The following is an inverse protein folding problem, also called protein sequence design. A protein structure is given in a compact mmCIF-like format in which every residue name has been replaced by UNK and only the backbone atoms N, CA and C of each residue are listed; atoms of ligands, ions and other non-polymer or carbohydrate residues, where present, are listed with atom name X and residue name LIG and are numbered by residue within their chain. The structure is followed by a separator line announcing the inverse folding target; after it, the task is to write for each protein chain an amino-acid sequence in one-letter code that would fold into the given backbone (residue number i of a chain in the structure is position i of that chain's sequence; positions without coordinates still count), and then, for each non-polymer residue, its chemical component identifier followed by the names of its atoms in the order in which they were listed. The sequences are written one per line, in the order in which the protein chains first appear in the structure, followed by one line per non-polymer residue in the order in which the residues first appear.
data_IF_191588162323
#
_entry.id   IF_191588162323
#
_cell.length_a   1.000
_cell.length_b   1.000
_cell.length_c   1.000
_cell.angle_alpha   90.00
_cell.angle_beta   90.00
_cell.angle_gamma   90.00
#
_symmetry.space_group_name_H-M   'P 1'
#
loop_
_entity.id
_entity.type
_entity.pdbx_description
1 polymer ?
#
# COMPACT_ATOMS: atom_id res chain seq x y z
N UNK A 1 -23.90 -6.99 -8.69
CA UNK A 1 -22.97 -5.70 -8.01
C UNK A 1 -23.44 -6.36 -6.42
N UNK A 2 -24.06 -6.73 -5.65
CA UNK A 2 -24.42 -7.04 -4.37
C UNK A 2 -23.01 -7.50 -3.87
N UNK A 3 -22.55 -8.80 -4.58
CA UNK A 3 -21.97 -10.13 -4.40
C UNK A 3 -20.79 -9.16 -4.81
N UNK A 4 -20.38 -8.36 -5.60
CA UNK A 4 -19.03 -7.36 -6.18
C UNK A 4 -18.65 -6.31 -4.98
N UNK A 5 -19.74 -5.85 -4.38
CA UNK A 5 -19.44 -4.80 -2.93
C UNK A 5 -19.25 -5.69 -1.96
N UNK A 6 -19.67 -6.82 -1.86
CA UNK A 6 -19.58 -7.65 -0.64
C UNK A 6 -18.20 -8.42 -0.85
N UNK A 7 -17.08 -8.68 -1.67
CA UNK A 7 -16.25 -9.33 -1.83
C UNK A 7 -15.17 -7.52 -1.48
N UNK A 8 -15.79 -7.19 -1.95
CA UNK A 8 -14.73 -5.49 -1.86
C UNK A 8 -14.64 -5.45 -0.11
N UNK A 9 -16.07 -5.29 0.67
CA UNK A 9 -16.59 -5.36 1.90
C UNK A 9 -15.04 -6.17 2.54
N UNK A 10 -15.53 -7.77 2.59
CA UNK A 10 -14.68 -8.78 2.76
C UNK A 10 -13.05 -8.17 2.54
N UNK A 11 -12.66 -8.46 1.34
CA UNK A 11 -11.11 -7.87 1.27
C UNK A 11 -10.65 -6.72 1.88
N UNK A 12 -11.48 -5.68 2.41
CA UNK A 12 -10.96 -4.61 3.15
C UNK A 12 -10.99 -5.04 4.50
N UNK A 13 -12.35 -6.03 5.39
CA UNK A 13 -12.40 -6.00 6.28
C UNK A 13 -10.77 -7.35 6.87
N UNK A 14 -10.99 -8.13 5.90
CA UNK A 14 -9.55 -9.07 6.44
C UNK A 14 -8.06 -8.49 6.13
N UNK A 15 -8.02 -7.27 5.58
CA UNK A 15 -6.68 -6.55 5.46
C UNK A 15 -6.83 -5.28 6.68
N UNK A 16 -7.77 -4.77 7.22
CA UNK A 16 -7.66 -4.47 8.53
C UNK A 16 -7.85 -5.89 9.58
N UNK A 17 -8.73 -7.02 9.78
CA UNK A 17 -8.65 -7.27 10.94
C UNK A 17 -7.15 -8.33 11.03
N UNK A 18 -6.66 -8.73 10.14
CA UNK A 18 -4.98 -9.20 9.59
C UNK A 18 -4.20 -8.65 10.04
N UNK A 19 -3.76 -7.37 9.62
CA UNK A 19 -2.21 -6.50 9.29
C UNK A 19 -2.63 -5.47 9.90
N UNK A 20 -3.89 -4.90 10.35
CA UNK A 20 -3.63 -3.40 11.26
C UNK A 20 -4.28 -3.62 13.14
N UNK A 21 -3.22 -4.36 13.80
CA UNK A 21 -3.58 -4.40 15.51
C UNK A 21 -2.90 -3.59 15.95
N UNK A 22 -1.45 -2.70 15.30
CA UNK A 22 -1.25 -1.48 15.99
C UNK A 22 -1.53 -0.08 15.59
N UNK A 23 -2.09 0.75 16.62
CA UNK A 23 -2.34 1.65 16.73
C UNK A 23 -1.11 2.75 15.98
N UNK A 24 0.30 2.61 15.82
CA UNK A 24 1.14 3.05 14.95
C UNK A 24 1.48 3.06 13.58
N UNK A 25 0.93 1.58 13.52
CA UNK A 25 1.16 1.25 12.09
C UNK A 25 -0.78 2.23 11.47
N UNK A 26 -1.71 1.96 12.22
CA UNK A 26 -2.88 2.37 11.93
C UNK A 26 -2.70 4.25 11.62
N UNK A 27 -2.19 4.73 12.05
CA UNK A 27 -1.63 6.24 12.03
C UNK A 27 -0.82 6.33 11.16
N UNK A 28 0.07 5.67 10.66
CA UNK A 28 0.62 5.35 9.76
C UNK A 28 -0.07 5.17 8.31
N UNK A 29 -0.67 4.76 8.39
CA UNK A 29 -1.56 4.44 7.44
C UNK A 29 -2.87 5.47 7.10
N UNK A 30 -3.17 6.28 8.24
CA UNK A 30 -3.74 7.56 8.02
C UNK A 30 -2.90 8.43 7.03
N UNK A 31 -1.71 9.08 7.89
CA UNK A 31 -0.58 9.71 6.99
C UNK A 31 -0.54 9.09 5.40
N UNK A 32 -0.33 7.80 5.40
CA UNK A 32 -0.63 7.22 3.72
C UNK A 32 -1.88 8.09 3.05
N UNK A 33 -2.56 7.50 3.58
CA UNK A 33 -4.04 7.42 3.17
C UNK A 33 -3.82 9.12 2.47
N UNK A 34 -4.13 10.00 3.34
CA UNK A 34 -4.08 12.04 3.08
C UNK A 34 -3.26 11.93 2.00
N UNK A 35 -1.79 11.52 2.39
CA UNK A 35 -0.88 11.98 1.41
C UNK A 35 -1.51 10.93 -0.50
N UNK A 36 -1.75 9.94 -0.17
CA UNK A 36 -2.58 9.56 -1.03
C UNK A 36 -3.41 10.06 -2.08
N UNK A 37 -4.48 10.60 -1.45
CA UNK A 37 -5.34 11.88 -2.12
C UNK A 37 -5.06 13.14 -2.47
N UNK A 38 -3.75 13.30 -1.86
CA UNK A 38 -3.15 14.78 -2.17
C UNK A 38 -2.49 13.88 -3.56
N UNK A 39 -1.79 13.08 -4.02
CA UNK A 39 -1.16 12.41 -5.09
C UNK A 39 -2.52 12.40 -5.96
N UNK A 40 -3.55 11.63 -5.71
CA UNK A 40 -4.49 11.49 -6.87
C UNK A 40 -4.60 13.02 -7.08
N UNK A 41 -5.00 13.97 -6.50
CA UNK A 41 -4.93 15.35 -7.16
C UNK A 41 -3.90 16.30 -7.74
N UNK A 42 -2.59 15.95 -7.51
CA UNK A 42 -1.27 15.91 -8.62
C UNK A 42 -1.46 15.68 -9.68
N UNK A 43 -1.94 13.46 -9.86
CA UNK A 43 -2.00 12.81 -10.84
C UNK A 43 -2.69 13.72 -12.21
N UNK A 44 -3.57 14.66 -12.01
CA UNK A 44 -4.06 15.63 -12.64
C UNK A 44 -3.51 16.67 -13.30
N UNK A 45 -2.49 17.27 -12.39
CA UNK A 45 -1.48 18.51 -12.87
C UNK A 45 0.05 17.93 -12.97
N UNK A 46 0.53 16.79 -12.34
CA UNK A 46 1.70 16.89 -12.61
C UNK A 46 1.73 15.09 -12.20
N UNK A 47 1.84 14.52 -13.20
CA UNK A 47 2.15 12.62 -12.88
C UNK A 47 3.11 12.26 -11.86
N UNK A 48 4.43 12.97 -12.39
CA UNK A 48 5.67 12.81 -11.85
C UNK A 48 5.92 13.10 -10.52
N UNK A 49 5.40 14.00 -10.05
CA UNK A 49 5.51 14.66 -8.44
C UNK A 49 4.29 14.03 -7.95
N UNK A 50 3.24 13.80 -8.33
CA UNK A 50 2.44 12.49 -7.99
C UNK A 50 2.94 11.44 -7.43
N UNK A 51 3.83 11.05 -8.20
CA UNK A 51 4.24 9.32 -8.46
C UNK A 51 5.28 10.05 -6.56
N UNK A 52 5.85 10.92 -6.70
CA UNK A 52 7.07 11.46 -5.86
C UNK A 52 6.16 11.12 -4.42
N UNK A 53 5.29 12.12 -4.55
CA UNK A 53 4.25 12.47 -3.01
C UNK A 53 4.25 10.69 -2.85
N UNK A 54 2.83 9.57 -3.71
CA UNK A 54 2.71 8.52 -3.43
C UNK A 54 4.07 7.69 -2.44
N UNK A 55 5.67 8.00 -3.36
CA UNK A 55 5.94 6.91 -2.82
C UNK A 55 7.43 7.41 -2.02
N UNK A 56 7.24 8.31 -1.71
CA UNK A 56 8.47 9.41 -0.68
C UNK A 56 7.55 9.50 0.47
N UNK A 57 5.76 9.59 0.72
CA UNK A 57 5.40 10.02 1.82
C UNK A 57 4.46 8.91 1.49
N UNK A 58 3.26 8.41 0.90
CA UNK A 58 2.90 7.33 1.13
C UNK A 58 3.10 6.46 1.63
N UNK A 59 3.61 5.68 0.30
CA UNK A 59 3.99 4.16 0.35
C UNK A 59 5.42 4.12 1.49
N UNK A 60 6.04 4.76 1.67
CA UNK A 60 7.14 4.89 3.15
C UNK A 60 6.05 5.07 4.48
N UNK A 61 5.37 5.46 4.36
CA UNK A 61 4.62 5.45 6.26
C UNK A 61 3.54 4.36 6.53
N UNK A 62 3.08 3.97 4.61
CA UNK A 62 2.26 2.83 4.96
C UNK A 62 3.06 1.28 5.08
N UNK A 63 3.96 1.59 4.61
CA UNK A 63 5.44 -0.28 4.51
C UNK A 63 6.39 0.24 5.59
N UNK A 64 6.36 1.20 6.22
CA UNK A 64 6.96 1.64 7.66
C UNK A 64 5.92 0.89 8.54
N UNK A 65 4.44 1.53 8.49
CA UNK A 65 3.47 0.67 9.34
C UNK A 65 3.82 -0.73 9.10
N UNK A 66 3.81 -1.63 8.08
CA UNK A 66 3.33 -3.22 7.84
C UNK A 66 4.91 -3.23 8.61
N UNK A 67 6.31 -3.19 8.24
CA UNK A 67 7.21 -3.86 8.72
C UNK A 67 7.45 -3.73 9.73
N UNK A 68 7.48 -2.49 10.50
CA UNK A 68 8.27 -1.70 11.50
C UNK A 68 7.07 -1.95 12.89
N UNK A 69 6.15 -2.30 13.03
CA UNK A 69 4.78 -1.91 14.03
C UNK A 69 4.15 -3.20 13.65
N UNK A 70 3.71 -3.70 12.93
CA UNK A 70 2.75 -4.72 12.55
C UNK A 70 3.69 -6.24 12.97
N UNK A 71 2.65 -6.68 14.32
CA UNK A 71 3.51 -8.00 14.87
C UNK A 71 3.00 -9.33 13.70
N UNK A 72 4.48 -10.16 13.74
CA UNK A 72 4.68 -11.17 12.74
C UNK A 72 4.93 -12.31 13.34
N UNK A 73 3.47 -12.19 14.59
CA UNK A 73 3.89 -13.62 15.33
C UNK A 73 2.26 -14.31 15.10
N UNK A 74 1.75 -14.81 16.20
CA UNK A 74 0.85 -15.55 15.69
C UNK A 74 -0.67 -14.84 16.42
N UNK A 75 -1.11 -14.42 15.72
CA UNK A 75 -2.71 -13.64 15.17
C UNK A 75 -3.29 -14.26 16.48
N UNK A 76 -3.56 -13.56 17.80
CA UNK A 76 -4.37 -14.32 18.97
C UNK A 76 -5.99 -13.74 18.75
N UNK A 77 -6.22 -12.72 17.82
CA UNK A 77 -7.92 -12.10 17.77
C UNK A 77 -8.32 -12.89 16.69
N UNK A 78 -7.40 -13.26 15.42
CA UNK A 78 -8.13 -14.29 14.33
C UNK A 78 -7.86 -15.87 14.33
N UNK A 79 -7.06 -16.38 15.41
CA UNK A 79 -6.58 -17.42 16.17
C UNK A 79 -5.95 -18.08 14.58
N UNK A 80 -4.80 -17.18 14.29
CA UNK A 80 -4.04 -17.48 12.77
C UNK A 80 -2.59 -17.39 13.01
N UNK A 81 -2.00 -18.26 11.99
CA UNK A 81 -0.20 -18.03 11.80
C UNK A 81 0.15 -16.81 11.26
N UNK A 82 0.96 -16.47 11.21
CA UNK A 82 1.70 -15.28 10.32
C UNK A 82 1.84 -16.11 8.95
N UNK A 83 2.45 -17.32 9.04
CA UNK A 83 2.19 -17.71 7.32
C UNK A 83 1.10 -18.11 6.63
N UNK A 84 -0.09 -18.34 7.56
CA UNK A 84 -1.17 -18.30 6.91
C UNK A 84 -1.95 -16.74 6.47
N UNK A 85 -1.73 -16.04 7.03
CA UNK A 85 -2.17 -14.85 6.84
C UNK A 85 -1.44 -14.77 5.40
N UNK A 86 -0.03 -14.66 5.20
CA UNK A 86 0.94 -14.85 3.96
C UNK A 86 0.08 -15.45 2.65
N UNK A 87 0.15 -16.67 3.22
CA UNK A 87 -0.62 -17.08 2.14
C UNK A 87 -1.77 -17.39 1.22
N UNK A 88 -3.33 -16.57 2.74
CA UNK A 88 -3.94 -16.30 1.76
C UNK A 88 -4.49 -14.96 1.59
N UNK A 89 -3.10 -14.28 1.40
CA UNK A 89 -3.27 -12.44 1.02
C UNK A 89 -3.28 -12.66 -0.53
N UNK A 90 -4.77 -11.98 -0.86
CA UNK A 90 -4.68 -11.23 -2.39
C UNK A 90 -3.97 -10.28 -2.86
N UNK A 91 -3.39 -9.50 -2.08
CA UNK A 91 -2.42 -8.34 -2.37
C UNK A 91 -1.07 -9.03 -2.28
N UNK A 92 -0.34 -7.37 -2.07
CA UNK A 92 0.64 -8.20 -1.74
C UNK A 92 1.59 -8.28 -0.55
N UNK A 93 1.79 -10.01 -0.24
CA UNK A 93 2.57 -10.55 1.08
C UNK A 93 3.86 -9.71 0.89
N UNK A 94 3.99 -10.34 1.74
CA UNK A 94 5.45 -8.97 2.47
C UNK A 94 6.81 -9.82 1.30
N UNK A 95 6.79 -11.21 1.54
CA UNK A 95 7.96 -11.24 -0.12
C UNK A 95 7.91 -10.55 -1.31
N UNK A 96 6.87 -10.35 -1.53
CA UNK A 96 5.91 -9.37 -3.01
C UNK A 96 6.75 -7.98 -2.59
N UNK A 97 6.16 -7.35 -1.54
CA UNK A 97 6.50 -6.10 -1.09
C UNK A 97 7.65 -5.96 -0.73
N UNK A 98 8.79 -6.64 0.12
CA UNK A 98 9.97 -6.88 -0.26
C UNK A 98 10.80 -6.51 -1.63
N UNK A 99 10.14 -7.28 -2.54
CA UNK A 99 10.61 -6.82 -3.60
C UNK A 99 10.33 -5.90 -4.60
N UNK A 100 9.39 -5.43 -4.50
CA UNK A 100 8.68 -3.93 -4.89
C UNK A 100 9.71 -3.13 -4.32
N UNK A 101 9.29 -2.85 -2.90
CA UNK A 101 10.59 -1.88 -2.39
C UNK A 101 12.13 -1.52 -2.80
N UNK A 102 12.61 -2.88 -2.74
CA UNK A 102 13.83 -2.95 -3.79
C UNK A 102 14.09 -2.43 -4.80
N UNK A 103 13.18 -2.82 -5.95
CA UNK A 103 12.80 -2.48 -7.35
C UNK A 103 12.86 -1.02 -6.70
N UNK A 104 12.02 -0.03 -5.99
CA UNK A 104 11.92 1.26 -5.93
C UNK A 104 13.13 1.73 -5.20
N UNK A 105 13.35 0.98 -4.26
CA UNK A 105 14.96 1.79 -4.02
C UNK A 105 16.24 1.69 -4.37
N UNK A 106 16.31 0.81 -5.56
CA UNK A 106 17.18 0.84 -6.59
C UNK A 106 17.09 1.95 -7.77
N UNK A 107 15.97 2.30 -8.14
CA UNK A 107 15.65 2.81 -9.40
C UNK A 107 16.21 4.39 -9.66
N UNK A 108 16.69 4.88 -8.14
CA UNK A 108 16.99 6.06 -8.08
C UNK A 108 18.96 5.96 -8.61
N UNK A 109 19.32 5.26 -7.63
CA UNK A 109 20.73 4.17 -8.23
C UNK A 109 21.03 4.04 -9.46
N UNK A 110 19.90 3.57 -10.47
CA UNK A 110 20.53 3.24 -12.08
C UNK A 110 20.07 4.23 -12.60
N UNK A 111 19.24 5.12 -12.36
CA UNK A 111 19.30 6.75 -12.53
C UNK A 111 20.65 7.29 -12.37
N UNK A 112 20.99 7.46 -11.14
CA UNK A 112 21.89 8.34 -11.20
C UNK A 112 23.48 7.53 -11.74
N UNK A 113 23.92 6.07 -11.97
CA UNK A 113 24.87 6.06 -12.45
C UNK A 113 24.79 5.18 -14.52
N UNK A 114 23.10 5.81 -14.38
CA UNK A 114 23.12 5.76 -16.04
C UNK A 114 22.19 6.76 -16.37
N UNK A 115 22.64 8.09 -16.38
CA UNK A 115 21.61 9.43 -16.35
C UNK A 115 20.44 9.20 -17.64
N UNK A 116 21.01 8.66 -18.68
CA UNK A 116 20.50 8.24 -20.35
C UNK A 116 19.58 6.99 -20.11
N UNK A 117 19.67 6.54 -19.01
CA UNK A 117 19.22 4.73 -18.91
C UNK A 117 19.49 3.80 -20.42
N UNK A 118 20.67 4.19 -20.51
CA UNK A 118 21.08 3.43 -21.71
C UNK A 118 20.99 3.71 -23.10
N UNK A 119 20.79 5.24 -22.98
CA UNK A 119 20.26 5.76 -24.08
C UNK A 119 18.55 5.30 -24.07
N UNK A 120 18.06 5.32 -23.00
CA UNK A 120 16.28 5.27 -23.70
C UNK A 120 15.67 6.89 -23.23
N UNK A 121 16.80 7.52 -22.68
CA UNK A 121 15.81 8.65 -22.66
C UNK A 121 17.36 9.96 -22.27
N UNK A 122 16.87 11.17 -22.19
CA UNK A 122 17.78 12.65 -22.38
C UNK A 122 18.22 12.50 -20.88
N UNK A 123 19.54 12.15 -20.54
CA UNK A 123 19.96 12.26 -19.73
C UNK A 123 19.91 13.83 -18.84
N UNK A 124 19.62 13.93 -17.21
CA UNK A 124 18.62 15.25 -16.97
C UNK A 124 21.10 16.36 -16.49
N UNK A 125 20.39 17.24 -16.17
CA UNK A 125 21.87 17.57 -16.52
C UNK A 125 21.83 18.79 -14.67
N UNK A 126 20.65 18.42 -14.19
CA UNK A 126 20.54 18.93 -12.45
C UNK A 126 19.87 18.76 -11.42
N UNK A 127 20.11 18.58 -10.47
CA UNK A 127 19.14 18.05 -9.20
C UNK A 127 17.47 17.75 -9.49
N UNK A 128 16.66 19.00 -10.04
CA UNK A 128 15.49 18.87 -10.37
C UNK A 128 15.01 17.69 -11.21
N UNK A 129 16.23 17.88 -12.63
CA UNK A 129 15.93 16.71 -13.55
C UNK A 129 15.99 15.19 -13.49
N UNK A 130 16.80 15.22 -12.18
CA UNK A 130 17.33 13.32 -11.50
C UNK A 130 16.02 13.30 -10.56
N UNK A 131 15.71 13.97 -9.81
CA UNK A 131 13.92 14.55 -9.23
C UNK A 131 13.22 13.62 -10.02
N UNK A 132 12.88 14.13 -11.03
CA UNK A 132 12.07 14.21 -11.94
C UNK A 132 12.18 12.67 -13.00
N UNK A 133 12.62 12.37 -13.15
CA UNK A 133 13.69 11.26 -13.73
C UNK A 133 13.23 9.65 -13.18
N UNK A 134 13.26 10.43 -11.49
CA UNK A 134 13.06 9.07 -10.61
C UNK A 134 11.50 8.95 -10.23
N UNK A 135 11.07 10.14 -10.17
CA UNK A 135 9.50 10.57 -10.16
C UNK A 135 8.82 9.70 -11.61
N UNK A 136 9.29 9.72 -12.26
CA UNK A 136 8.71 9.04 -13.84
C UNK A 136 9.17 7.31 -13.35
N UNK A 137 10.09 7.40 -13.37
CA UNK A 137 10.42 5.59 -13.11
C UNK A 137 9.52 5.23 -11.67
N UNK A 138 9.61 5.77 -10.84
CA UNK A 138 8.75 5.51 -9.78
C UNK A 138 7.42 5.23 -10.04
N UNK A 139 6.44 6.48 -11.20
CA UNK A 139 5.17 6.55 -11.68
C UNK A 139 4.89 5.19 -12.50
N UNK A 140 5.84 4.51 -13.35
CA UNK A 140 5.78 3.15 -14.27
C UNK A 140 5.81 2.53 -13.13
N UNK A 141 6.62 2.26 -12.20
CA UNK A 141 6.69 0.82 -11.71
C UNK A 141 5.78 0.66 -10.43
N UNK A 142 4.83 2.14 -10.28
CA UNK A 142 3.29 1.77 -9.43
C UNK A 142 2.56 1.90 -10.30
N UNK A 143 2.04 2.09 -11.93
CA UNK A 143 1.39 1.69 -12.63
C UNK A 143 1.69 -0.13 -13.13
N UNK A 144 2.92 -0.54 -13.54
CA UNK A 144 3.40 -1.99 -13.62
C UNK A 144 2.73 -2.95 -12.59
N UNK A 145 3.45 -2.67 -11.38
CA UNK A 145 2.97 -3.07 -10.54
C UNK A 145 1.68 -3.71 -9.88
N UNK A 146 0.82 -2.71 -10.28
CA UNK A 146 -0.61 -2.53 -9.67
C UNK A 146 -1.04 -3.53 -11.27
N UNK A 147 -0.80 -3.49 -12.21
CA UNK A 147 -1.58 -4.22 -13.58
C UNK A 147 -1.21 -5.91 -13.28
N UNK A 148 0.56 -5.95 -13.27
CA UNK A 148 0.96 -7.07 -12.90
C UNK A 148 0.00 -7.81 -11.92
N UNK A 149 -0.38 -7.00 -10.59
CA UNK A 149 -0.54 -7.91 -9.46
C UNK A 149 -1.87 -8.39 -9.94
N UNK A 150 -3.09 -7.58 -10.69
CA UNK A 150 -4.06 -7.75 -11.36
C UNK A 150 -4.06 -8.65 -12.37
N UNK A 151 -3.22 -8.78 -13.09
CA UNK A 151 -3.19 -9.88 -14.13
C UNK A 151 -2.71 -11.30 -13.80
N UNK A 152 -2.00 -11.14 -12.33
CA UNK A 152 -1.60 -12.52 -11.94
C UNK A 152 -2.96 -12.74 -11.34
N UNK A 153 -3.56 -12.12 -10.47
CA UNK A 153 -4.98 -12.52 -9.77
C UNK A 153 -6.36 -12.93 -10.68
N UNK A 154 -6.05 -12.30 -12.09
CA UNK A 154 -6.98 -13.06 -13.13
C UNK A 154 -6.59 -14.85 -13.60
N UNK A 155 -5.22 -14.98 -13.20
CA UNK A 155 -4.65 -15.86 -13.70
C UNK A 155 -4.73 -17.13 -12.40
N UNK A 156 -4.94 -16.69 -11.39
CA UNK A 156 -4.56 -17.24 -9.66
C UNK A 156 -6.10 -17.63 -9.53
N UNK A 157 -7.18 -16.81 -9.74
CA UNK A 157 -8.19 -16.98 -9.04
C UNK A 157 -9.27 -16.52 -10.38
N UNK A 158 -10.07 -15.52 -10.55
CA UNK A 158 -10.72 -14.85 -11.59
C UNK A 158 -10.68 -13.38 -12.09
N UNK A 159 -11.31 -12.99 -13.39
CA UNK A 159 -11.31 -11.64 -13.50
C UNK A 159 -11.82 -10.76 -12.81
N UNK A 160 -12.69 -10.93 -12.03
CA UNK A 160 -13.62 -10.36 -10.74
C UNK A 160 -13.01 -10.00 -9.60
N UNK A 161 -12.13 -11.11 -8.68
CA UNK A 161 -11.52 -10.82 -8.25
C UNK A 161 -10.69 -10.22 -8.46
N UNK A 162 -9.81 -9.58 -9.03
CA UNK A 162 -8.70 -8.87 -9.29
C UNK A 162 -9.29 -7.40 -9.88
N UNK A 163 -10.95 -7.13 -10.42
CA UNK A 163 -11.41 -6.30 -10.34
C UNK A 163 -11.53 -5.69 -8.78
N UNK A 164 -12.13 -6.09 -8.05
CA UNK A 164 -12.55 -5.99 -6.43
C UNK A 164 -11.04 -5.11 -6.10
N UNK A 165 -10.17 -6.22 -6.40
CA UNK A 165 -8.72 -5.60 -5.58
C UNK A 165 -8.28 -4.41 -6.52
N UNK A 166 -8.40 -4.50 -7.90
CA UNK A 166 -8.07 -2.59 -7.94
C UNK A 166 -9.09 -1.66 -7.65
N UNK A 167 -10.31 -2.75 -7.81
CA UNK A 167 -10.97 -0.97 -6.90
C UNK A 167 -11.02 -0.82 -5.21
N UNK A 168 -10.56 -1.56 -4.74
CA UNK A 168 -9.84 -1.56 -3.52
C UNK A 168 -8.54 -0.73 -3.16
N UNK A 169 -7.72 -1.39 -3.95
CA UNK A 169 -6.19 -0.46 -4.16
C UNK A 169 -6.55 1.11 -4.32
N UNK A 170 -7.75 1.39 -5.25
CA UNK A 170 -7.92 2.89 -5.65
C UNK A 170 -8.88 3.61 -4.74
N UNK A 171 -9.43 3.28 -4.21
CA UNK A 171 -10.32 3.78 -3.02
C UNK A 171 -10.44 3.36 -1.73
N UNK A 172 -9.13 2.68 -1.17
CA UNK A 172 -8.60 2.19 0.06
C UNK A 172 -8.34 3.33 0.91
N UNK A 173 -7.36 4.71 -0.12
CA UNK A 173 -7.19 5.82 0.74
C UNK A 173 -7.95 6.25 1.69
N UNK A 174 -9.40 6.50 0.88
CA UNK A 174 -10.89 7.10 1.25
C UNK A 174 -11.21 6.34 2.58
N UNK A 175 -10.82 4.88 2.33
CA UNK A 175 -11.53 4.08 3.28
C UNK A 175 -10.57 3.84 4.95
N UNK A 176 -9.19 4.11 4.25
CA UNK A 176 -8.45 3.83 5.59
C UNK A 176 -8.21 5.08 6.45
N UNK A 177 -8.85 6.68 5.95
CA UNK A 177 -8.90 8.05 5.98
C UNK A 177 -10.62 7.29 7.72
N UNK A 178 -11.49 6.94 7.17
CA UNK A 178 -12.65 7.01 7.70
C UNK A 178 -12.31 5.83 8.43
N UNK A 179 -11.93 4.45 8.66
CA UNK A 179 -11.18 3.71 9.88
C UNK A 179 -10.31 4.11 10.78
N UNK A 180 -9.11 4.69 10.15
CA UNK A 180 -8.16 5.19 11.01
C UNK A 180 -8.07 6.59 11.97
N UNK A 181 -8.82 7.63 11.05
CA UNK A 181 -8.59 8.81 11.75
C UNK A 181 -8.49 9.19 12.91
N UNK A 182 -9.06 7.93 13.92
CA UNK A 182 -8.90 8.31 15.48
C UNK A 182 -7.75 7.56 16.32
N UNK A 183 -7.34 6.71 15.24
CA UNK A 183 -6.01 5.90 15.58
C UNK A 183 -4.62 6.66 16.63
N UNK A 184 -4.36 8.54 16.05
CA UNK A 184 -3.72 8.69 16.94
C UNK A 184 -3.95 9.22 17.95
N UNK A 185 -5.51 9.30 18.19
CA UNK A 185 -6.15 9.74 19.61
C UNK A 185 -6.23 8.92 20.47
N UNK A 186 -6.17 7.60 19.87
CA UNK A 186 -6.20 6.26 20.82
C UNK A 186 -4.28 6.30 21.26
N UNK A 187 -3.86 6.09 20.19
CA UNK A 187 -1.75 6.48 21.26
C UNK A 187 -1.84 7.22 21.83
N UNK A 188 -2.11 8.97 21.54
CA UNK A 188 -2.35 9.85 22.85
C UNK A 188 -2.63 9.30 23.85
N UNK A 189 -3.63 8.19 23.86
CA UNK A 189 -4.41 7.86 25.36
C UNK A 189 -3.39 6.56 26.05
N UNK A 190 -2.42 6.19 25.59
CA UNK A 190 -1.18 5.10 25.56
C UNK A 190 -1.96 3.91 24.75
N UNK A 191 -3.21 3.77 23.82
CA UNK A 191 -3.46 2.58 23.36
C UNK A 191 -2.89 1.94 22.04
N UNK A 192 -1.31 1.62 22.60
CA UNK A 192 -0.64 1.07 21.32
C UNK A 192 -1.42 -0.52 20.26
N UNK A 193 -2.37 -0.90 20.77
CA UNK A 193 -2.94 -2.37 20.34
C UNK A 193 -4.26 -1.53 20.48
N UNK A 194 -4.97 -1.93 19.25
CA UNK A 194 -6.72 -2.18 19.17
C UNK A 194 -6.90 -3.40 19.48
N UNK A 195 -7.80 -3.51 20.48
CA UNK A 195 -8.92 -4.42 21.40
C UNK A 195 -9.26 -5.23 19.78
N UNK A 196 -9.77 -4.81 19.06
CA UNK A 196 -10.26 -5.43 18.29
C UNK A 196 -11.79 -5.96 18.64
N UNK A 197 -12.49 -5.71 19.78
CA UNK A 197 -13.76 -5.77 20.28
C UNK A 197 -15.09 -5.86 18.63
N UNK A 198 -14.71 -4.98 17.76
CA UNK A 198 -15.56 -5.39 16.61
C UNK A 198 -15.09 -6.55 15.66
N UNK A 199 -14.03 -6.99 15.61
CA UNK A 199 -13.61 -8.40 15.12
C UNK A 199 -14.23 -9.31 16.04
N UNK A 200 -14.21 -9.22 17.17
CA UNK A 200 -14.56 -10.39 17.89
C UNK A 200 -16.51 -10.38 17.49
N UNK A 201 -17.19 -9.34 17.90
CA UNK A 201 -18.03 -9.35 17.53
C UNK A 201 -18.82 -9.72 16.24
N UNK A 202 -18.22 -9.65 15.12
CA UNK A 202 -18.20 -10.00 13.93
C UNK A 202 -18.27 -11.93 13.57
N UNK A 203 -17.69 -12.34 14.66
CA UNK A 203 -17.37 -13.56 14.43
C UNK A 203 -17.96 -14.92 15.19
N UNK A 204 -19.13 -14.24 15.67
CA UNK A 204 -20.37 -14.62 17.01
C UNK A 204 -21.88 -14.41 16.10
#
# INVERSE_FOLDING_TARGET
MKDFLQALQTQRWDDHRYYHHDRINQSLHLLSALAFVVAYVWLLIDPVVSALIAWLVSMTSRQAGHFFFEPHDYDQVNDATHQYKEEIKVGYNLRRKVVLMGIWAASPLVLWLAPDLFGLITPHTDWLGFAHHVGASWLVLGVAGLLLRAFQLVRQQDSRTALVWVTKILTDPFHDIWLYHKAPLHLMRGQRMDPMAHVRAHGA
#
